data_IF_262793327263
#
_entry.id   IF_262793327263
#
_cell.length_a   1.000
_cell.length_b   1.000
_cell.length_c   1.000
_cell.angle_alpha   90.00
_cell.angle_beta   90.00
_cell.angle_gamma   90.00
#
_symmetry.space_group_name_H-M   'P 1'
#
loop_
_entity.id
_entity.type
_entity.pdbx_description
1 polymer ?
#
# COMPACT_ATOMS: atom_id res chain seq x y z
N UNK A 1 1.86 17.99 8.94
CA UNK A 1 2.55 16.50 8.22
C UNK A 1 3.19 15.83 9.28
N UNK A 2 3.71 16.22 10.56
CA UNK A 2 4.53 15.63 11.42
C UNK A 2 3.68 15.23 12.21
N UNK A 3 2.70 15.50 12.77
CA UNK A 3 1.37 14.81 13.56
C UNK A 3 0.58 13.95 13.18
N UNK A 4 0.50 13.57 12.07
CA UNK A 4 -0.44 12.96 11.18
C UNK A 4 0.14 10.99 11.21
N UNK A 5 -0.67 9.79 11.20
CA UNK A 5 -0.44 8.98 11.23
C UNK A 5 -0.27 8.75 9.98
N UNK A 6 0.71 7.45 9.42
CA UNK A 6 1.09 7.11 8.13
C UNK A 6 0.48 5.56 8.00
N UNK A 7 -0.07 5.60 6.94
CA UNK A 7 -0.93 4.63 6.27
C UNK A 7 -0.23 4.02 5.25
N UNK A 8 0.64 2.86 5.70
CA UNK A 8 1.63 1.99 4.39
C UNK A 8 0.43 1.01 3.84
N UNK A 9 0.13 1.22 2.95
CA UNK A 9 -0.95 0.57 1.88
C UNK A 9 -0.69 -0.13 0.95
N UNK A 10 -0.35 -1.70 0.59
CA UNK A 10 -0.06 -1.91 -0.60
C UNK A 10 -1.35 -2.64 -1.39
N UNK A 11 -1.34 -2.79 -2.86
CA UNK A 11 -2.72 -3.43 -3.18
C UNK A 11 -2.03 -4.30 -3.73
N UNK A 12 -2.78 -5.59 -4.32
CA UNK A 12 -2.91 -6.28 -5.08
C UNK A 12 -4.59 -6.31 -6.29
N UNK A 13 -3.71 -6.08 -7.55
CA UNK A 13 -5.24 -6.23 -8.13
C UNK A 13 -5.52 -7.19 -9.13
N UNK A 14 -6.54 -7.30 -9.83
CA UNK A 14 -6.45 -8.37 -11.33
C UNK A 14 -5.74 -7.97 -12.43
N UNK A 15 -5.17 -6.65 -12.54
CA UNK A 15 -4.03 -6.66 -13.59
C UNK A 15 -3.39 -4.93 -13.05
N UNK A 16 -2.97 -4.51 -14.35
CA UNK A 16 -2.66 -2.88 -14.61
C UNK A 16 -3.19 -1.75 -14.61
N UNK A 17 -4.18 -2.16 -15.40
CA UNK A 17 -5.13 -1.43 -16.05
C UNK A 17 -6.44 -1.12 -15.14
N UNK A 18 -6.09 0.39 -14.25
CA UNK A 18 -7.33 1.18 -14.31
C UNK A 18 -8.73 0.71 -14.49
N UNK A 19 -9.20 1.11 -15.45
CA UNK A 19 -10.17 0.77 -15.81
C UNK A 19 -10.96 -0.47 -16.17
N UNK A 20 -10.11 -1.76 -16.08
CA UNK A 20 -10.83 -3.28 -16.56
C UNK A 20 -10.68 -3.60 -15.38
N UNK A 21 -9.39 -3.43 -14.68
CA UNK A 21 -9.15 -4.39 -13.29
C UNK A 21 -9.49 -3.57 -12.04
N UNK A 22 -9.71 -4.60 -10.93
CA UNK A 22 -10.16 -4.75 -9.51
C UNK A 22 -9.12 -4.64 -8.28
N UNK A 23 -9.24 -4.41 -7.64
CA UNK A 23 -8.19 -4.51 -5.87
C UNK A 23 -9.10 -5.97 -5.71
N UNK A 24 -8.09 -6.98 -5.24
CA UNK A 24 -8.61 -8.03 -4.80
C UNK A 24 -8.15 -8.41 -3.27
N UNK A 25 -6.79 -7.39 -2.60
CA UNK A 25 -6.59 -7.66 -1.28
C UNK A 25 -5.78 -6.30 -1.03
N UNK A 26 -5.87 -5.47 0.10
CA UNK A 26 -5.38 -4.73 0.23
C UNK A 26 -4.59 -4.72 2.03
N UNK A 27 -3.43 -4.51 2.11
CA UNK A 27 -2.59 -4.79 3.04
C UNK A 27 -2.44 -3.48 3.73
N UNK A 28 -2.39 -3.21 5.23
CA UNK A 28 -2.36 -1.47 5.28
C UNK A 28 -1.83 -2.16 6.88
N UNK A 29 -0.30 -1.11 7.12
CA UNK A 29 -0.37 -0.88 8.26
C UNK A 29 -0.25 0.40 8.50
N UNK A 30 -1.05 1.00 9.73
CA UNK A 30 -1.12 2.02 10.51
C UNK A 30 -0.16 2.67 11.73
N UNK A 31 0.94 3.55 11.31
CA UNK A 31 1.82 4.00 11.89
C UNK A 31 1.70 5.40 12.62
N UNK A 32 2.65 5.81 13.65
CA UNK A 32 2.58 7.13 14.25
C UNK A 32 4.16 7.03 14.15
N UNK A 33 4.54 8.71 13.99
CA UNK A 33 5.60 9.08 14.66
C UNK A 33 6.08 9.28 16.00
N UNK A 34 6.79 8.34 16.16
CA UNK A 34 8.09 8.77 18.02
C UNK A 34 8.62 10.24 17.19
N UNK A 35 7.94 11.19 18.20
CA UNK A 35 8.59 12.57 18.43
C UNK A 35 9.88 12.00 19.27
N UNK A 36 11.60 12.26 18.44
CA UNK A 36 12.28 11.99 19.63
C UNK A 36 12.59 13.42 20.87
N UNK A 37 13.15 13.26 21.85
CA UNK A 37 13.82 14.52 22.53
C UNK A 37 15.49 14.87 22.18
N UNK A 38 15.19 16.38 21.83
CA UNK A 38 16.43 17.55 21.23
C UNK A 38 17.64 16.59 22.11
N UNK A 39 18.16 15.82 20.95
CA UNK A 39 19.77 16.07 21.86
C UNK A 39 19.79 13.89 21.06
N UNK A 40 18.49 13.23 21.17
CA UNK A 40 18.52 11.58 20.73
C UNK A 40 19.15 11.27 19.57
N UNK A 41 20.39 10.49 19.74
CA UNK A 41 20.77 10.35 18.28
C UNK A 41 20.08 9.43 17.42
N UNK A 42 19.90 9.13 16.28
CA UNK A 42 19.30 8.37 15.31
C UNK A 42 17.89 8.65 14.63
N UNK A 43 17.41 7.64 13.73
CA UNK A 43 16.58 8.31 13.00
C UNK A 43 14.99 8.10 13.79
N UNK A 44 13.87 8.61 13.23
CA UNK A 44 12.58 8.83 13.50
C UNK A 44 12.21 7.27 13.73
N UNK A 45 11.40 6.85 14.53
CA UNK A 45 11.00 5.76 14.86
C UNK A 45 9.39 5.60 14.99
N UNK A 46 9.06 4.39 14.60
CA UNK A 46 7.70 4.25 13.73
C UNK A 46 6.75 3.28 15.01
N UNK A 47 5.57 3.38 15.25
CA UNK A 47 5.13 2.66 16.12
C UNK A 47 4.06 2.29 15.37
N UNK A 48 3.82 1.14 15.28
CA UNK A 48 2.69 0.78 14.66
C UNK A 48 1.29 0.45 15.44
N UNK A 49 0.38 1.15 15.06
CA UNK A 49 -1.06 1.32 15.78
C UNK A 49 -1.97 -0.05 15.26
N UNK A 50 -1.87 -0.07 14.29
CA UNK A 50 -2.71 -1.18 13.20
C UNK A 50 -2.35 -2.00 12.02
N UNK A 51 -2.43 -2.99 12.10
CA UNK A 51 -1.97 -3.59 10.66
C UNK A 51 -3.22 -4.38 10.47
N UNK A 52 -3.79 -4.45 9.07
CA UNK A 52 -4.81 -5.59 8.58
C UNK A 52 -4.50 -6.07 7.14
N UNK A 53 -4.96 -6.73 6.75
CA UNK A 53 -5.50 -7.39 5.28
C UNK A 53 -6.59 -7.72 4.87
N UNK A 54 -7.06 -7.16 4.51
CA UNK A 54 -8.81 -7.26 3.26
C UNK A 54 -8.19 -7.88 2.05
N UNK A 55 -9.00 -9.40 2.17
CA UNK A 55 -9.13 -9.69 0.41
C UNK A 55 -10.52 -9.39 -0.14
N UNK A 56 -10.39 -8.91 -1.10
CA UNK A 56 -12.37 -8.52 -1.69
C UNK A 56 -12.20 -8.71 -2.97
N UNK A 57 -13.43 -9.28 -2.77
CA UNK A 57 -14.24 -10.01 -4.04
C UNK A 57 -14.17 -9.34 -5.32
N UNK A 58 -13.11 -9.79 -6.19
CA UNK A 58 -13.57 -9.29 -7.84
C UNK A 58 -15.04 -9.52 -8.10
N UNK A 59 -15.81 -8.55 -9.15
CA UNK A 59 -17.15 -8.53 -9.65
C UNK A 59 -16.59 -8.76 -11.28
N UNK A 60 -15.71 -8.19 -11.83
CA UNK A 60 -15.62 -8.56 -12.89
C UNK A 60 -14.14 -9.83 -13.53
N UNK A 61 -14.08 -10.81 -12.64
CA UNK A 61 -13.05 -11.70 -12.96
C UNK A 61 -12.89 -12.49 -14.37
N UNK A 62 -13.57 -12.29 -15.07
CA UNK A 62 -13.54 -12.18 -16.52
C UNK A 62 -12.48 -10.99 -17.28
N UNK A 63 -12.12 -9.98 -16.52
CA UNK A 63 -11.41 -9.06 -17.28
C UNK A 63 -9.96 -9.33 -16.65
N UNK A 64 -10.06 -10.02 -15.87
CA UNK A 64 -8.58 -10.13 -15.05
C UNK A 64 -7.74 -10.81 -15.97
N UNK A 65 -6.09 -10.24 -15.28
CA UNK A 65 -5.05 -10.97 -16.40
C UNK A 65 -4.47 -11.72 -15.81
N UNK A 66 -4.20 -12.85 -16.35
CA UNK A 66 -3.73 -14.27 -15.54
C UNK A 66 -2.36 -13.98 -15.34
N UNK A 67 -1.25 -13.53 -15.92
CA UNK A 67 -0.08 -13.03 -15.56
C UNK A 67 -0.06 -12.38 -13.92
N UNK A 68 -0.44 -11.13 -13.86
CA UNK A 68 -1.10 -10.52 -12.48
C UNK A 68 -1.71 -11.11 -11.47
N UNK A 69 -2.48 -12.56 -11.75
CA UNK A 69 -3.29 -13.57 -10.62
C UNK A 69 -2.55 -14.63 -10.33
N UNK A 70 -1.60 -15.23 -11.07
CA UNK A 70 -0.51 -15.47 -11.53
C UNK A 70 0.44 -15.28 -10.13
N UNK A 71 0.93 -13.88 -10.17
CA UNK A 71 2.06 -13.19 -9.49
C UNK A 71 1.38 -12.94 -8.39
N UNK A 72 0.38 -12.53 -7.78
CA UNK A 72 -0.45 -12.56 -6.16
C UNK A 72 -0.81 -13.60 -6.09
N UNK A 73 -0.36 -14.82 -6.57
CA UNK A 73 -1.20 -15.99 -5.90
C UNK A 73 -1.96 -16.16 -5.74
N UNK A 74 -3.42 -15.64 -6.62
CA UNK A 74 -4.57 -15.89 -6.36
C UNK A 74 -4.97 -16.95 -6.61
N UNK A 75 -5.77 -17.70 -5.50
CA UNK A 75 -6.66 -18.76 -5.43
C UNK A 75 -8.29 -18.52 -5.22
N UNK A 76 -9.43 -19.00 -5.70
CA UNK A 76 -10.28 -18.82 -5.19
C UNK A 76 -10.77 -19.55 -3.85
N UNK A 77 -9.98 -20.59 -3.70
CA UNK A 77 -10.61 -20.85 -2.14
C UNK A 77 -10.06 -19.99 -0.97
N UNK A 78 -9.20 -19.27 -1.29
CA UNK A 78 -8.69 -18.43 -0.71
C UNK A 78 -9.08 -16.81 -0.30
N UNK A 79 -10.27 -17.08 -1.47
CA UNK A 79 -11.04 -15.81 -1.23
C UNK A 79 -12.56 -16.08 -1.47
N UNK A 80 -12.95 -16.92 -0.68
CA UNK A 80 -14.10 -17.48 -0.47
C UNK A 80 -14.95 -16.94 0.57
N UNK A 81 -14.29 -16.61 1.36
CA UNK A 81 -14.72 -15.28 2.48
C UNK A 81 -14.11 -13.30 2.08
N UNK A 82 -14.00 -13.36 1.10
CA UNK A 82 -13.38 -11.87 0.88
C UNK A 82 -14.74 -11.26 0.84
N UNK A 83 -14.21 -10.03 1.47
CA UNK A 83 -15.57 -8.78 1.73
C UNK A 83 -15.96 -7.97 0.45
N UNK A 84 -17.11 -7.55 0.00
CA UNK A 84 -17.52 -6.74 -0.83
C UNK A 84 -16.59 -5.62 -1.02
N UNK A 85 -16.17 -4.77 -1.98
CA UNK A 85 -15.26 -4.01 -2.41
C UNK A 85 -16.24 -2.61 -1.35
N UNK A 86 -17.48 -2.66 -1.63
CA UNK A 86 -17.92 -1.61 -0.59
C UNK A 86 -17.18 -1.31 0.99
N UNK A 87 -17.94 -3.21 1.70
CA UNK A 87 -17.31 -3.10 2.92
C UNK A 87 -15.79 -3.13 3.17
N UNK A 88 -14.77 -3.67 2.26
CA UNK A 88 -13.51 -3.39 2.32
C UNK A 88 -13.09 -1.66 2.41
N UNK A 89 -13.69 -1.25 1.41
CA UNK A 89 -13.32 0.43 1.34
C UNK A 89 -13.92 1.28 2.92
N UNK A 90 -15.06 0.85 3.36
CA UNK A 90 -15.41 1.09 4.79
C UNK A 90 -14.64 1.40 5.89
N UNK A 91 -13.88 -0.33 6.21
CA UNK A 91 -12.87 -0.74 6.92
C UNK A 91 -11.59 0.33 6.28
N UNK A 92 -11.45 0.21 5.04
CA UNK A 92 -10.20 1.16 5.16
C UNK A 92 -10.55 3.08 5.16
N UNK A 93 -11.83 3.15 4.56
CA UNK A 93 -11.79 4.63 4.90
C UNK A 93 -11.52 5.02 7.00
N UNK A 94 -12.33 4.11 7.74
CA UNK A 94 -12.13 4.53 8.40
C UNK A 94 -10.89 3.98 9.64
N UNK A 95 -10.23 2.87 9.30
CA UNK A 95 -9.01 2.81 9.95
C UNK A 95 -7.69 3.67 9.47
N UNK A 96 -7.78 3.99 8.01
CA UNK A 96 -6.85 5.39 7.73
C UNK A 96 -7.30 6.83 7.95
N UNK A 97 -8.39 7.46 8.74
CA UNK A 97 -9.24 8.62 8.80
C UNK A 97 -7.57 9.34 9.31
N UNK A 98 -7.72 10.45 8.18
CA UNK A 98 -6.65 11.79 8.68
C UNK A 98 -5.11 11.09 8.54
N UNK A 99 -4.87 10.08 7.93
CA UNK A 99 -3.84 9.50 7.94
C UNK A 99 -2.95 9.96 6.59
N UNK A 100 -1.28 10.21 6.46
CA UNK A 100 -0.86 10.09 4.88
C UNK A 100 -0.76 8.98 4.53
N UNK A 101 -1.14 8.82 2.97
CA UNK A 101 -0.86 7.48 2.56
C UNK A 101 0.69 7.40 2.24
N UNK A 102 1.44 6.03 2.45
CA UNK A 102 2.67 5.75 2.25
C UNK A 102 2.34 4.33 1.03
N UNK A 103 3.21 4.05 0.11
CA UNK A 103 3.27 3.21 -0.71
C UNK A 103 4.30 3.04 -1.47
N UNK A 104 4.58 2.23 -2.20
CA UNK A 104 5.85 2.14 -3.22
C UNK A 104 5.40 2.16 -5.08
N UNK A 105 5.80 3.60 -5.57
CA UNK A 105 5.05 3.63 -6.49
C UNK A 105 3.70 4.49 -6.17
N UNK A 106 3.24 5.24 -5.26
CA UNK A 106 1.75 5.53 -4.24
C UNK A 106 0.78 6.17 -5.48
N UNK A 107 1.81 6.24 -6.86
CA UNK A 107 0.45 6.95 -7.64
C UNK A 107 -0.25 5.93 -8.24
N UNK A 108 0.38 4.16 -8.60
CA UNK A 108 -0.51 2.90 -8.81
C UNK A 108 -1.58 2.82 -7.56
N UNK A 109 -1.23 2.35 -6.16
CA UNK A 109 -2.01 2.23 -5.59
C UNK A 109 -3.12 3.58 -5.26
N UNK A 110 -2.65 5.11 -5.28
CA UNK A 110 -3.76 6.10 -5.16
C UNK A 110 -4.81 5.67 -6.36
N UNK A 111 -4.40 5.58 -7.19
CA UNK A 111 -5.54 5.70 -8.52
C UNK A 111 -6.53 4.36 -8.05
N UNK A 112 -6.17 3.39 -8.19
CA UNK A 112 -6.98 2.18 -7.62
C UNK A 112 -7.88 2.34 -6.59
N UNK A 113 -7.81 3.01 -5.37
CA UNK A 113 -8.07 4.12 -4.30
C UNK A 113 -8.94 4.42 -4.48
N UNK A 114 -9.08 5.68 -4.90
CA UNK A 114 -9.52 6.75 -5.34
C UNK A 114 -11.03 6.01 -6.67
N UNK A 115 -10.71 5.63 -7.43
CA UNK A 115 -11.44 4.55 -8.25
C UNK A 115 -12.52 3.89 -6.92
N UNK A 116 -12.39 3.09 -6.34
CA UNK A 116 -12.35 2.46 -5.73
C UNK A 116 -13.38 2.88 -4.43
N UNK A 117 -12.86 4.22 -3.76
CA UNK A 117 -13.84 5.23 -3.20
C UNK A 117 -15.10 5.95 -4.00
N UNK A 118 -14.92 5.97 -5.59
CA UNK A 118 -15.76 6.74 -6.41
C UNK A 118 -17.03 5.65 -6.17
N UNK A 119 -16.82 4.38 -6.71
CA UNK A 119 -17.28 3.22 -7.21
C UNK A 119 -18.28 2.73 -6.53
N UNK A 120 -17.79 2.83 -4.59
CA UNK A 120 -18.66 2.20 -3.66
C UNK A 120 -19.58 3.48 -3.09
N UNK A 121 -19.34 4.78 -3.72
CA UNK A 121 -19.56 5.93 -2.55
C UNK A 121 -19.57 5.99 -1.43
N UNK A 122 -18.11 5.37 -0.69
CA UNK A 122 -17.53 5.47 0.38
C UNK A 122 -16.97 7.06 0.51
N UNK A 123 -17.15 8.07 1.74
CA UNK A 123 -16.17 9.16 1.58
C UNK A 123 -14.49 8.71 2.00
N UNK A 124 -13.88 8.71 1.49
CA UNK A 124 -12.06 8.89 1.46
C UNK A 124 -12.08 9.71 2.73
N UNK A 125 -11.68 9.59 4.19
CA UNK A 125 -11.27 9.91 5.07
C UNK A 125 -9.86 9.86 5.40
N UNK A 126 -8.90 10.00 4.12
CA UNK A 126 -7.33 10.11 4.33
C UNK A 126 -6.83 11.29 4.00
N UNK A 127 -5.55 11.98 4.78
CA UNK A 127 -5.73 13.33 4.05
C UNK A 127 -4.89 12.88 3.05
N UNK A 128 -4.51 14.34 2.41
CA UNK A 128 -4.39 14.69 0.95
C UNK A 128 -2.95 14.14 0.62
N UNK A 129 -1.79 14.09 1.76
CA UNK A 129 -0.59 13.97 1.22
C UNK A 129 -0.17 12.27 0.94
N UNK A 130 0.21 12.19 -0.09
CA UNK A 130 0.99 11.19 -0.67
C UNK A 130 2.45 10.93 -0.13
N UNK A 131 3.04 10.03 0.01
CA UNK A 131 4.49 9.63 0.23
C UNK A 131 4.72 8.65 -0.77
N UNK A 132 5.79 8.99 -1.66
CA UNK A 132 6.20 7.60 -2.36
C UNK A 132 7.29 7.73 -1.57
N UNK A 133 7.52 6.08 -1.25
CA UNK A 133 9.00 5.21 -1.34
C UNK A 133 9.98 5.50 -1.89
N UNK A 134 9.42 5.70 -3.44
CA UNK A 134 10.88 5.44 -4.40
C UNK A 134 11.06 7.09 -4.20
N UNK A 135 10.46 8.10 -4.62
CA UNK A 135 10.85 9.75 -4.86
C UNK A 135 11.39 9.60 -3.12
N UNK A 136 11.36 9.07 -1.97
CA UNK A 136 12.26 9.31 -1.16
C UNK A 136 13.68 8.77 -0.72
N UNK A 137 13.64 7.52 -1.50
CA UNK A 137 14.94 6.33 -1.82
C UNK A 137 15.41 7.32 -3.14
N UNK A 138 14.97 7.95 -4.11
CA UNK A 138 15.70 8.58 -5.19
C UNK A 138 16.20 9.73 -4.00
N UNK A 139 15.56 10.93 -3.56
CA UNK A 139 15.79 11.86 -2.98
C UNK A 139 17.64 11.32 -2.04
N UNK A 140 17.66 10.50 -1.67
CA UNK A 140 18.56 9.80 -0.50
C UNK A 140 19.24 9.24 -1.01
N UNK A 141 19.58 8.88 -2.37
CA UNK A 141 20.54 7.58 -3.01
C UNK A 141 20.78 7.74 -4.20
N UNK A 142 20.31 8.92 -4.80
CA UNK A 142 20.55 9.01 -6.57
C UNK A 142 22.50 9.14 -6.78
N UNK A 143 22.81 9.63 -5.74
CA UNK A 143 24.64 10.01 -6.14
C UNK A 143 25.18 8.67 -5.02
N UNK A 144 24.53 7.57 -5.18
CA UNK A 144 25.39 6.26 -4.44
C UNK A 144 25.66 5.26 -4.99
N UNK A 145 26.26 5.01 -6.04
CA UNK A 145 26.97 4.24 -7.01
C UNK A 145 26.29 2.76 -7.03
N UNK A 146 26.23 2.12 -5.60
CA UNK A 146 25.67 0.73 -5.29
C UNK A 146 24.10 0.55 -5.46
N UNK A 147 23.15 1.49 -5.96
CA UNK A 147 22.01 1.70 -5.83
C UNK A 147 21.79 2.02 -7.85
N UNK A 148 21.40 0.96 -8.23
CA UNK A 148 20.96 1.38 -9.65
C UNK A 148 20.29 1.56 -9.81
N UNK A 149 18.98 0.86 -8.49
CA UNK A 149 17.51 0.49 -9.33
C UNK A 149 16.69 0.83 -7.95
N UNK A 150 15.62 1.61 -8.50
CA UNK A 150 14.92 1.96 -6.95
C UNK A 150 13.41 0.98 -6.94
N UNK A 151 13.56 -0.30 -7.22
CA UNK A 151 12.63 -1.22 -7.18
C UNK A 151 12.39 -1.57 -5.53
N UNK A 152 11.61 -1.83 -5.06
CA UNK A 152 11.30 -2.22 -3.69
C UNK A 152 12.29 -3.43 -3.40
N UNK A 153 12.57 -4.68 -4.35
CA UNK A 153 13.75 -5.63 -3.95
C UNK A 153 14.87 -4.89 -3.65
N UNK A 154 15.32 -4.02 -4.59
CA UNK A 154 16.67 -3.79 -4.89
C UNK A 154 16.64 -2.77 -3.91
N UNK A 155 16.04 -1.64 -3.01
CA UNK A 155 16.27 -1.08 -2.20
C UNK A 155 16.20 -2.27 -0.71
N UNK A 156 15.55 -3.09 -0.48
CA UNK A 156 15.22 -3.78 0.30
C UNK A 156 16.45 -4.62 0.58
N UNK A 157 17.27 -4.74 -0.39
CA UNK A 157 18.55 -5.41 -0.93
C UNK A 157 19.62 -5.02 -0.48
N UNK A 158 19.60 -3.50 -0.59
CA UNK A 158 20.95 -2.30 -0.28
C UNK A 158 20.77 -2.39 1.13
N UNK A 159 19.68 -2.01 1.86
CA UNK A 159 19.06 -2.54 3.21
C UNK A 159 19.72 -2.83 3.97
N UNK A 160 19.71 -4.49 3.54
CA UNK A 160 19.67 -5.74 4.37
C UNK A 160 18.27 -6.42 4.88
N UNK A 161 17.27 -5.50 4.52
CA UNK A 161 15.78 -6.43 5.02
C UNK A 161 15.60 -7.42 4.09
N UNK A 162 15.13 -8.33 4.64
CA UNK A 162 14.44 -9.71 3.90
C UNK A 162 13.24 -9.32 3.52
N UNK A 163 12.78 -9.35 2.49
CA UNK A 163 11.50 -9.25 2.01
C UNK A 163 10.98 -10.80 1.70
N UNK A 164 10.01 -11.04 3.14
CA UNK A 164 9.51 -12.18 3.15
C UNK A 164 8.42 -12.48 2.73
N UNK A 165 7.49 -11.33 2.12
CA UNK A 165 6.44 -11.67 1.34
C UNK A 165 5.97 -10.99 0.31
N UNK A 166 6.87 -11.06 -0.50
CA UNK A 166 6.78 -10.30 -2.31
C UNK A 166 5.65 -11.04 -2.41
N UNK A 167 4.85 -10.20 -2.92
CA UNK A 167 3.72 -10.68 -3.90
C UNK A 167 2.19 -10.95 -2.85
N UNK A 168 2.69 -10.60 -1.82
CA UNK A 168 1.23 -10.20 -0.66
C UNK A 168 1.16 -9.05 -0.30
N UNK A 169 -0.18 -8.69 -0.02
CA UNK A 169 -0.42 -6.95 0.32
C UNK A 169 -0.43 -6.80 1.41
#
# INVERSE_FOLDING_TARGET
MKERNLAFIDLETTGLELKRHEIIEIGCIVARQIQREPGEKGGASLQVIEEFEIKVKPEHFETADPVSLEINGYREDDWKDALSLSAAMQIVAEKTKEANIVAHNVAFDWMFLEKAFEETGVKNMMHYHKLDTISIAFAKLYDVPEVQKFSLRSLCEYYGIENKKAHTA
#
